data_IF_334698236534
#
_entry.id   IF_334698236534
#
_cell.length_a   1.000
_cell.length_b   1.000
_cell.length_c   1.000
_cell.angle_alpha   90.00
_cell.angle_beta   90.00
_cell.angle_gamma   90.00
#
_symmetry.space_group_name_H-M   'P 1'
#
loop_
_entity.id
_entity.type
_entity.pdbx_description
1 polymer ?
#
# COMPACT_ATOMS: atom_id res chain seq x y z
N UNK A 1 16.91 -5.89 -2.91
CA UNK A 1 15.66 -6.10 -2.08
C UNK A 1 15.06 -5.07 -1.95
N UNK A 2 13.76 -4.45 -1.79
CA UNK A 2 13.67 -3.20 -1.36
C UNK A 2 14.14 -2.93 -0.11
N UNK A 3 14.21 -1.28 0.51
CA UNK A 3 14.88 -0.78 1.86
C UNK A 3 14.03 -1.07 2.65
N UNK A 4 12.52 -0.96 2.86
CA UNK A 4 11.69 -1.12 3.55
C UNK A 4 12.00 -2.67 4.07
N UNK A 5 11.61 -4.02 3.20
CA UNK A 5 11.56 -4.83 3.83
C UNK A 5 12.76 -5.04 4.85
N UNK A 6 14.00 -4.71 5.03
CA UNK A 6 15.21 -5.05 5.57
C UNK A 6 14.74 -4.23 6.70
N UNK A 7 14.14 -3.08 6.52
CA UNK A 7 14.20 -2.14 7.90
C UNK A 7 13.20 -2.70 9.07
N UNK A 8 12.05 -3.62 8.19
CA UNK A 8 10.92 -4.08 8.84
C UNK A 8 11.21 -5.30 9.41
N UNK A 9 11.90 -6.02 9.11
CA UNK A 9 12.57 -7.02 9.35
C UNK A 9 13.39 -7.10 10.74
N UNK A 10 14.37 -5.80 11.05
CA UNK A 10 15.07 -5.41 11.79
C UNK A 10 13.92 -5.28 13.55
N UNK A 11 12.31 -4.87 13.07
CA UNK A 11 11.47 -4.63 14.01
C UNK A 11 11.11 -6.24 14.50
N UNK A 12 11.52 -7.53 14.43
CA UNK A 12 10.97 -8.40 14.72
C UNK A 12 11.11 -8.56 16.28
N UNK A 13 12.33 -8.49 16.77
CA UNK A 13 12.66 -8.91 18.14
C UNK A 13 11.98 -7.89 19.52
N UNK A 14 12.11 -6.61 18.70
CA UNK A 14 11.71 -5.19 19.68
C UNK A 14 9.71 -5.39 19.47
N UNK A 15 8.90 -6.20 18.51
CA UNK A 15 7.58 -6.44 19.03
C UNK A 15 7.35 -7.53 19.61
N UNK A 16 8.36 -8.57 19.73
CA UNK A 16 8.12 -9.68 20.61
C UNK A 16 8.47 -9.12 21.98
N UNK A 17 9.71 -8.70 22.58
CA UNK A 17 9.97 -8.24 23.74
C UNK A 17 9.02 -7.03 23.93
N UNK A 18 8.16 -5.97 23.62
CA UNK A 18 7.41 -5.36 23.91
C UNK A 18 5.95 -6.35 24.13
N UNK A 19 5.69 -6.85 23.61
CA UNK A 19 4.50 -7.90 23.66
C UNK A 19 4.24 -8.65 25.40
N UNK A 20 5.97 -8.92 25.70
CA UNK A 20 6.18 -8.90 26.85
C UNK A 20 6.11 -10.89 26.79
N UNK A 21 6.63 -10.99 26.12
CA UNK A 21 6.86 -12.99 25.77
C UNK A 21 7.64 -13.22 26.62
N UNK A 22 7.93 -14.14 27.60
CA UNK A 22 8.50 -14.22 28.39
C UNK A 22 8.31 -14.37 30.17
N UNK A 23 7.20 -14.43 30.35
CA UNK A 23 6.54 -13.91 31.59
C UNK A 23 5.59 -12.89 32.02
N UNK A 24 5.23 -12.36 31.33
CA UNK A 24 4.36 -11.04 31.41
C UNK A 24 3.45 -10.67 29.83
N UNK A 25 2.91 -11.34 29.65
CA UNK A 25 2.75 -11.18 27.79
C UNK A 25 1.41 -10.29 28.32
N UNK A 26 1.17 -8.97 27.89
CA UNK A 26 0.18 -7.83 28.09
C UNK A 26 -0.95 -7.92 26.58
N UNK A 27 0.53 -7.95 25.62
CA UNK A 27 0.14 -8.40 24.64
C UNK A 27 -0.54 -6.73 23.62
N UNK A 28 0.09 -5.74 24.17
CA UNK A 28 -0.35 -4.82 23.61
C UNK A 28 -1.64 -3.79 24.72
N UNK A 29 -2.29 -4.98 25.28
CA UNK A 29 -3.63 -4.19 25.89
C UNK A 29 -3.56 -2.91 26.84
N UNK A 30 -2.07 -2.87 27.55
CA UNK A 30 -1.83 -1.81 28.34
C UNK A 30 -1.49 -0.53 27.72
N UNK A 31 -0.75 -0.46 26.20
CA UNK A 31 -0.78 0.49 25.34
C UNK A 31 0.35 1.51 26.15
N UNK A 32 1.61 1.16 26.51
CA UNK A 32 2.34 1.79 27.47
C UNK A 32 3.11 2.24 26.30
N UNK A 33 4.07 3.37 26.59
CA UNK A 33 4.67 4.75 25.76
C UNK A 33 5.47 3.54 24.54
N UNK A 34 6.44 2.79 24.91
CA UNK A 34 6.99 2.00 24.10
C UNK A 34 6.52 1.02 23.00
N UNK A 35 5.10 0.60 23.56
CA UNK A 35 3.98 -0.43 22.70
C UNK A 35 3.48 0.84 21.92
N UNK A 36 3.09 1.80 22.13
CA UNK A 36 2.38 2.59 21.33
C UNK A 36 3.69 3.47 19.90
N UNK A 37 4.96 3.75 20.19
CA UNK A 37 6.03 3.88 19.60
C UNK A 37 6.04 3.01 18.68
N UNK A 38 5.82 1.71 18.72
CA UNK A 38 6.61 0.70 17.77
C UNK A 38 4.89 0.85 16.91
N UNK A 39 3.83 0.68 17.28
CA UNK A 39 2.74 0.69 16.64
C UNK A 39 2.79 1.71 15.79
N UNK A 40 2.58 2.97 16.47
CA UNK A 40 2.51 4.24 15.71
C UNK A 40 3.25 4.03 14.51
N UNK A 41 5.06 4.02 14.79
CA UNK A 41 6.21 4.32 13.82
C UNK A 41 5.27 3.01 12.38
N UNK A 42 5.12 1.94 12.93
CA UNK A 42 4.60 0.72 11.66
C UNK A 42 3.40 1.55 11.05
N UNK A 43 2.73 1.74 11.43
CA UNK A 43 1.65 2.19 11.14
C UNK A 43 1.79 3.18 10.46
N UNK A 44 2.57 4.54 10.37
CA UNK A 44 3.07 5.06 9.65
C UNK A 44 3.91 5.32 8.42
N UNK A 45 4.69 3.95 8.32
CA UNK A 45 5.53 3.38 7.51
C UNK A 45 4.51 2.69 6.61
N UNK A 46 3.33 1.57 7.05
CA UNK A 46 2.32 1.55 6.19
C UNK A 46 1.47 1.77 5.62
N UNK A 47 1.07 3.35 5.61
CA UNK A 47 0.87 4.21 5.33
C UNK A 47 1.46 5.27 4.43
N UNK A 48 2.36 5.14 4.26
CA UNK A 48 3.37 5.62 3.72
C UNK A 48 3.51 4.53 2.62
N UNK A 49 4.21 3.68 2.16
CA UNK A 49 3.73 2.90 1.00
C UNK A 49 2.69 2.82 0.29
N UNK A 50 1.69 2.66 1.01
CA UNK A 50 0.31 2.57 0.12
C UNK A 50 0.40 3.97 -0.66
N UNK A 51 0.68 5.17 0.37
CA UNK A 51 0.33 6.23 -0.66
C UNK A 51 1.48 6.21 -1.41
N UNK A 52 2.30 5.93 -1.91
CA UNK A 52 3.27 5.37 -2.85
C UNK A 52 3.16 4.52 -3.77
N UNK A 53 2.03 3.58 -3.33
CA UNK A 53 1.73 2.47 -4.42
C UNK A 53 0.19 2.90 -5.14
N UNK A 54 -0.17 3.42 -4.23
CA UNK A 54 -1.35 4.57 -5.19
C UNK A 54 -0.78 5.46 -6.29
N UNK A 55 -0.07 5.77 -6.06
CA UNK A 55 0.59 7.64 -6.61
C UNK A 55 1.32 6.41 -8.10
N UNK A 56 1.84 5.54 -7.79
CA UNK A 56 3.01 4.62 -9.31
C UNK A 56 1.50 4.02 -9.93
N UNK A 57 0.48 3.54 -9.27
CA UNK A 57 -0.34 2.76 -10.05
C UNK A 57 -0.91 3.99 -10.76
N UNK A 58 -1.66 5.06 -10.23
CA UNK A 58 -1.73 6.17 -10.85
C UNK A 58 -1.06 6.93 -11.81
N UNK A 59 0.21 6.70 -12.10
CA UNK A 59 1.22 7.49 -12.67
C UNK A 59 1.16 6.10 -13.81
N UNK A 60 1.35 4.90 -13.58
CA UNK A 60 1.38 3.99 -14.42
C UNK A 60 -0.19 3.76 -15.05
N UNK A 61 -1.40 4.50 -14.87
CA UNK A 61 -2.47 3.89 -14.96
C UNK A 61 -2.90 4.98 -16.86
N UNK A 62 -1.79 5.51 -17.17
CA UNK A 62 -1.94 6.06 -18.33
C UNK A 62 -1.75 4.86 -19.35
N UNK A 63 -0.72 4.46 -18.68
CA UNK A 63 -0.30 3.08 -19.87
C UNK A 63 -1.04 1.75 -19.58
N UNK A 64 -2.09 1.78 -18.89
CA UNK A 64 -2.94 0.43 -19.17
C UNK A 64 -4.22 0.67 -19.63
N UNK A 65 -4.42 -0.43 -20.42
CA UNK A 65 -5.80 -0.58 -21.39
C UNK A 65 -6.79 -1.59 -20.42
N UNK A 66 -8.20 -0.23 -20.99
CA UNK A 66 -9.47 -0.55 -20.74
C UNK A 66 -10.56 -1.01 -21.53
N UNK A 67 -11.93 -1.42 -20.99
CA UNK A 67 -12.78 -1.86 -22.28
C UNK A 67 -12.63 -2.94 -23.18
N UNK A 68 -13.75 -2.98 -24.12
CA UNK A 68 -13.51 -3.89 -25.10
C UNK A 68 -13.69 -3.12 -26.63
N UNK A 69 -13.01 -3.06 -27.81
CA UNK A 69 -11.41 -3.46 -28.01
C UNK A 69 -10.63 -2.57 -26.84
N UNK A 70 -9.45 -3.23 -26.10
CA UNK A 70 -8.85 -2.37 -25.47
C UNK A 70 -8.47 -1.63 -25.81
N UNK A 71 -8.05 -0.09 -24.94
CA UNK A 71 -8.15 1.52 -25.26
C UNK A 71 -7.01 1.43 -24.39
N UNK A 72 -5.58 2.07 -24.32
CA UNK A 72 -4.95 2.69 -23.74
C UNK A 72 -5.63 4.03 -22.91
N UNK A 73 -5.32 4.28 -21.74
CA UNK A 73 -5.85 5.39 -20.58
C UNK A 73 -5.22 6.74 -21.95
N UNK A 74 -4.23 6.54 -21.89
CA UNK A 74 -3.63 8.19 -22.52
C UNK A 74 -3.58 8.11 -23.97
N UNK A 75 -4.66 7.16 -24.57
CA UNK A 75 -4.83 7.61 -26.13
C UNK A 75 -6.18 8.27 -25.81
N UNK A 76 -7.06 7.90 -24.98
CA UNK A 76 -8.31 8.11 -24.69
C UNK A 76 -8.44 9.75 -24.25
N UNK A 77 -7.20 10.09 -23.02
CA UNK A 77 -6.89 11.64 -23.04
C UNK A 77 -6.63 12.33 -23.55
N UNK A 78 -5.60 11.85 -25.35
CA UNK A 78 -5.14 12.56 -25.98
C UNK A 78 -6.22 12.92 -26.93
N UNK A 79 -7.45 11.96 -27.00
CA UNK A 79 -8.49 12.35 -27.60
C UNK A 79 -8.20 12.00 -29.07
N UNK A 80 -7.20 10.99 -29.13
CA UNK A 80 -6.93 9.90 -30.56
C UNK A 80 -7.39 8.81 -30.58
N UNK A 81 -8.15 8.36 -29.67
CA UNK A 81 -9.26 7.29 -29.55
C UNK A 81 -10.41 7.83 -28.65
N UNK A 82 -11.83 7.80 -29.04
CA UNK A 82 -13.02 8.21 -29.18
C UNK A 82 -13.61 7.22 -27.89
N UNK A 83 -13.54 7.38 -26.84
CA UNK A 83 -14.41 6.78 -25.77
C UNK A 83 -15.88 6.90 -25.85
N UNK A 84 -16.50 5.38 -25.90
CA UNK A 84 -18.16 5.18 -26.10
C UNK A 84 -18.61 4.74 -25.35
N UNK A 85 -20.12 4.88 -25.19
CA UNK A 85 -20.63 3.39 -24.50
C UNK A 85 -20.60 1.76 -25.05
N UNK A 86 -20.34 2.05 -26.07
CA UNK A 86 -19.84 0.79 -27.04
C UNK A 86 -18.57 0.20 -26.05
N UNK A 87 -17.36 0.46 -25.52
CA UNK A 87 -16.27 0.58 -25.50
C UNK A 87 -16.38 -0.35 -24.16
N UNK A 88 -17.22 0.18 -23.02
CA UNK A 88 -17.45 -0.58 -21.82
C UNK A 88 -18.08 -1.53 -21.68
N UNK A 89 -18.29 -2.27 -23.17
CA UNK A 89 -19.35 -3.49 -22.83
C UNK A 89 -20.48 -3.16 -22.95
N UNK A 90 -21.62 -3.82 -23.59
CA UNK A 90 -22.54 -3.75 -23.28
C UNK A 90 -23.13 -4.94 -22.18
N UNK A 91 -22.55 -4.71 -21.01
CA UNK A 91 -23.47 -5.53 -19.92
C UNK A 91 -24.78 -5.37 -19.86
#
# INVERSE_FOLDING_TARGET
MPQYLGQSLQKVVPVYEAAGFGGSADLYRSAVPAELAIVTERLAAGAAELRDQITDAWRQSADITVGFPLVRVRDAEAGTVRITPATFGAD
#
